data_IF_801594147557
#
_entry.id   IF_801594147557
#
_cell.length_a   1.000
_cell.length_b   1.000
_cell.length_c   1.000
_cell.angle_alpha   90.00
_cell.angle_beta   90.00
_cell.angle_gamma   90.00
#
_symmetry.space_group_name_H-M   'P 1'
#
loop_
_entity.id
_entity.type
_entity.pdbx_description
1 polymer ?
#
# COMPACT_ATOMS: atom_id res chain seq x y z
N UNK A 1 71.31 -58.76 -61.71
CA UNK A 1 70.04 -59.47 -62.06
C UNK A 1 69.21 -58.17 -61.38
N UNK A 2 68.58 -57.21 -62.53
CA UNK A 2 67.54 -55.97 -62.38
C UNK A 2 65.99 -56.90 -61.91
N UNK A 3 65.53 -56.12 -60.62
CA UNK A 3 63.86 -55.78 -61.02
C UNK A 3 63.81 -54.02 -61.85
N UNK A 4 63.11 -53.90 -62.57
CA UNK A 4 62.97 -53.12 -63.30
C UNK A 4 61.35 -52.87 -61.97
N UNK A 5 61.25 -52.20 -61.98
CA UNK A 5 60.04 -50.86 -61.09
C UNK A 5 59.39 -50.19 -62.29
N UNK A 6 58.07 -51.25 -62.72
CA UNK A 6 57.41 -50.77 -63.37
C UNK A 6 56.67 -49.29 -62.79
N UNK A 7 56.92 -48.08 -63.15
CA UNK A 7 55.84 -46.34 -62.33
C UNK A 7 54.77 -46.68 -63.25
N UNK A 8 54.16 -47.11 -62.28
CA UNK A 8 52.31 -47.26 -62.79
C UNK A 8 52.03 -45.94 -63.24
N UNK A 9 52.17 -45.73 -64.21
CA UNK A 9 51.34 -44.54 -64.76
C UNK A 9 49.94 -44.30 -65.29
N UNK A 10 49.17 -43.30 -63.88
CA UNK A 10 47.84 -43.46 -64.27
C UNK A 10 47.37 -42.84 -65.36
N UNK A 11 46.01 -42.87 -65.91
CA UNK A 11 45.54 -42.34 -66.91
C UNK A 11 44.73 -41.27 -66.74
N UNK A 12 45.61 -40.41 -67.88
CA UNK A 12 45.03 -39.04 -67.42
C UNK A 12 42.87 -38.77 -67.07
N UNK A 13 42.22 -39.91 -67.43
CA UNK A 13 41.16 -40.12 -66.89
C UNK A 13 41.09 -40.73 -65.18
N UNK A 14 41.65 -41.27 -64.77
CA UNK A 14 42.00 -41.47 -63.64
C UNK A 14 42.24 -40.31 -62.74
N UNK A 15 43.19 -39.17 -63.24
CA UNK A 15 43.66 -37.96 -62.65
C UNK A 15 42.31 -36.91 -62.07
N UNK A 16 41.99 -36.94 -63.26
CA UNK A 16 40.91 -36.56 -63.71
C UNK A 16 39.29 -37.14 -62.57
N UNK A 17 39.03 -38.16 -62.51
CA UNK A 17 37.79 -38.79 -61.44
C UNK A 17 39.25 -38.28 -59.98
N UNK A 18 39.96 -38.56 -59.79
CA UNK A 18 40.36 -37.78 -58.30
C UNK A 18 40.52 -36.44 -58.07
N UNK A 19 40.56 -35.63 -58.90
CA UNK A 19 40.27 -34.34 -58.98
C UNK A 19 39.22 -34.11 -58.55
N UNK A 20 37.54 -35.39 -59.38
CA UNK A 20 36.19 -34.76 -59.07
C UNK A 20 35.95 -35.72 -57.50
N UNK A 21 36.74 -36.05 -57.10
CA UNK A 21 36.26 -36.12 -55.72
C UNK A 21 35.45 -34.96 -54.78
N UNK A 22 34.49 -34.74 -54.75
CA UNK A 22 34.19 -33.59 -53.84
C UNK A 22 34.49 -33.84 -52.45
N UNK A 23 35.32 -32.72 -52.08
CA UNK A 23 35.74 -32.61 -50.63
C UNK A 23 34.94 -32.84 -49.99
N UNK A 24 34.75 -33.38 -49.27
CA UNK A 24 33.71 -33.89 -48.32
C UNK A 24 34.09 -33.20 -47.05
N UNK A 25 33.73 -31.42 -47.30
CA UNK A 25 33.86 -30.69 -46.07
C UNK A 25 32.94 -31.35 -44.79
N UNK A 26 33.78 -31.53 -43.81
CA UNK A 26 33.61 -32.04 -42.36
C UNK A 26 32.99 -30.59 -42.09
N UNK A 27 31.63 -30.49 -41.92
CA UNK A 27 31.07 -29.61 -41.38
C UNK A 27 30.97 -30.05 -39.77
N UNK A 28 32.76 -29.02 -39.67
CA UNK A 28 32.44 -28.99 -37.86
C UNK A 28 31.16 -29.11 -37.34
N UNK A 29 30.35 -29.95 -36.91
CA UNK A 29 29.47 -29.51 -36.53
C UNK A 29 29.79 -28.41 -34.82
N UNK A 30 30.05 -27.23 -35.01
CA UNK A 30 29.90 -26.47 -33.97
C UNK A 30 29.48 -26.61 -32.81
N UNK A 31 29.80 -27.80 -31.39
CA UNK A 31 28.76 -27.53 -30.52
C UNK A 31 28.25 -26.20 -30.22
N UNK A 32 26.85 -26.06 -29.61
CA UNK A 32 26.26 -24.93 -30.01
C UNK A 32 26.72 -24.15 -28.42
N UNK A 33 27.13 -23.01 -28.60
CA UNK A 33 27.83 -22.02 -27.31
C UNK A 33 26.82 -22.49 -26.21
N UNK A 34 27.92 -22.87 -24.70
CA UNK A 34 27.14 -23.45 -23.68
C UNK A 34 26.00 -22.63 -22.94
N UNK A 35 26.01 -21.05 -23.91
CA UNK A 35 24.05 -20.31 -23.20
C UNK A 35 23.01 -20.73 -24.19
N UNK A 36 23.48 -21.56 -24.76
CA UNK A 36 22.00 -22.59 -25.43
C UNK A 36 22.00 -23.55 -25.15
N UNK A 37 22.43 -24.47 -24.04
CA UNK A 37 21.95 -25.26 -23.52
C UNK A 37 20.78 -25.56 -22.96
N UNK A 38 19.56 -25.93 -23.44
CA UNK A 38 18.66 -26.08 -22.90
C UNK A 38 18.31 -26.32 -21.17
N UNK A 39 19.22 -27.45 -20.72
CA UNK A 39 19.51 -27.91 -19.66
C UNK A 39 19.80 -25.99 -18.52
N UNK A 40 21.02 -25.49 -19.31
CA UNK A 40 21.71 -24.41 -18.32
C UNK A 40 20.59 -23.42 -18.20
N UNK A 41 20.23 -23.06 -19.70
CA UNK A 41 18.37 -21.64 -19.11
C UNK A 41 17.80 -22.54 -18.39
N UNK A 42 17.40 -23.62 -17.59
CA UNK A 42 16.68 -24.42 -16.78
C UNK A 42 17.00 -23.76 -15.86
N UNK A 43 18.30 -24.18 -15.82
CA UNK A 43 18.97 -24.05 -14.30
C UNK A 43 19.58 -22.64 -13.85
N UNK A 44 19.51 -21.68 -14.69
CA UNK A 44 19.57 -20.58 -14.35
C UNK A 44 18.47 -19.84 -13.91
N UNK A 45 17.15 -20.09 -14.91
CA UNK A 45 15.85 -20.31 -14.27
C UNK A 45 15.70 -20.12 -13.04
N UNK A 46 15.39 -21.53 -12.72
CA UNK A 46 15.38 -22.58 -11.14
C UNK A 46 16.22 -21.63 -10.41
N UNK A 47 17.40 -20.99 -10.53
CA UNK A 47 18.71 -20.06 -9.54
C UNK A 47 17.38 -19.12 -9.24
N UNK A 48 17.71 -18.12 -10.83
CA UNK A 48 16.04 -17.00 -10.39
C UNK A 48 15.56 -17.20 -9.59
N UNK A 49 14.44 -18.10 -9.64
CA UNK A 49 13.13 -18.39 -8.95
C UNK A 49 13.04 -18.70 -7.52
N UNK A 50 14.55 -19.37 -6.93
CA UNK A 50 15.08 -19.59 -5.67
C UNK A 50 15.53 -18.28 -5.07
N UNK A 51 16.15 -17.47 -5.96
CA UNK A 51 16.28 -16.49 -5.41
C UNK A 51 15.46 -15.21 -5.29
N UNK A 52 14.52 -15.08 -6.02
CA UNK A 52 13.20 -14.16 -5.92
C UNK A 52 12.72 -14.83 -4.79
N UNK A 53 12.45 -16.36 -4.72
CA UNK A 53 11.46 -16.54 -3.40
C UNK A 53 12.12 -16.42 -2.01
N UNK A 54 13.24 -16.65 -2.58
CA UNK A 54 14.36 -15.95 -1.03
C UNK A 54 14.26 -14.60 -0.64
N UNK A 55 14.38 -13.94 -1.52
CA UNK A 55 14.13 -12.60 -1.14
C UNK A 55 12.49 -11.98 -0.63
N UNK A 56 11.63 -12.74 -0.99
CA UNK A 56 10.08 -12.57 -0.75
C UNK A 56 10.08 -13.10 0.69
N UNK A 57 10.52 -14.14 1.00
CA UNK A 57 10.35 -14.89 2.03
C UNK A 57 10.95 -14.10 3.27
N UNK A 58 12.60 -13.58 2.75
CA UNK A 58 13.42 -12.85 3.22
C UNK A 58 12.75 -11.35 4.04
N UNK A 59 11.85 -10.77 3.07
CA UNK A 59 11.23 -9.49 3.28
C UNK A 59 9.71 -9.77 4.20
N UNK A 60 9.13 -11.40 4.31
CA UNK A 60 8.29 -11.36 4.31
C UNK A 60 7.70 -10.68 6.22
N UNK A 61 9.02 -10.90 6.72
CA UNK A 61 8.85 -10.80 8.74
C UNK A 61 8.65 -9.45 8.25
N UNK A 62 9.40 -8.58 7.62
CA UNK A 62 9.60 -6.92 7.26
C UNK A 62 8.18 -6.14 7.21
N UNK A 63 7.66 -6.93 5.87
CA UNK A 63 6.46 -6.21 5.79
C UNK A 63 5.34 -7.09 6.39
N UNK A 64 5.27 -7.71 7.09
CA UNK A 64 4.36 -8.19 8.56
C UNK A 64 4.34 -7.35 9.79
N UNK A 65 5.74 -6.45 10.03
CA UNK A 65 5.90 -5.88 11.18
C UNK A 65 5.70 -4.37 10.67
N UNK A 66 5.32 -4.48 9.30
CA UNK A 66 4.68 -2.93 9.53
C UNK A 66 3.78 -2.68 10.05
N UNK A 67 3.58 -1.12 11.06
CA UNK A 67 2.81 -0.37 11.74
C UNK A 67 1.30 -0.48 10.60
N UNK A 68 1.77 0.17 9.82
CA UNK A 68 0.47 -0.16 8.67
C UNK A 68 -0.81 -1.45 9.26
N UNK A 69 -0.34 -2.50 8.84
CA UNK A 69 -0.51 -3.90 9.18
C UNK A 69 -1.12 -4.14 10.47
N UNK A 70 -0.49 -4.03 11.07
CA UNK A 70 -0.83 -3.85 13.13
C UNK A 70 -2.25 -2.82 12.72
N UNK A 71 -2.29 -1.60 12.49
CA UNK A 71 -3.33 -0.54 12.38
C UNK A 71 -4.38 -1.00 11.92
N UNK A 72 -4.65 -1.56 10.91
CA UNK A 72 -5.58 -2.12 9.58
C UNK A 72 -6.19 -3.77 10.34
N UNK A 73 -5.38 -4.62 10.96
CA UNK A 73 -6.21 -5.75 11.65
C UNK A 73 -6.75 -4.86 12.99
N UNK A 74 -5.61 -4.10 13.88
CA UNK A 74 -6.58 -3.54 14.70
C UNK A 74 -7.75 -3.13 15.01
N UNK A 75 -7.72 -2.23 13.30
CA UNK A 75 -9.38 -1.93 13.10
C UNK A 75 -10.49 -2.21 12.28
N UNK A 76 -9.94 -3.50 12.03
CA UNK A 76 -10.80 -4.78 11.88
C UNK A 76 -11.50 -4.80 13.19
N UNK A 77 -10.71 -5.31 14.42
CA UNK A 77 -11.39 -5.87 15.41
C UNK A 77 -11.77 -5.07 16.42
N UNK A 78 -11.71 -3.64 15.83
CA UNK A 78 -12.43 -2.67 16.10
C UNK A 78 -13.96 -2.66 16.21
N UNK A 79 -14.00 -2.92 14.99
CA UNK A 79 -15.03 -3.24 13.83
C UNK A 79 -15.92 -3.99 14.32
N UNK A 80 -15.69 -5.14 15.04
CA UNK A 80 -16.86 -5.76 15.51
C UNK A 80 -17.86 -5.55 16.98
N UNK A 81 -16.90 -4.17 17.46
CA UNK A 81 -17.49 -3.64 18.69
C UNK A 81 -19.23 -3.21 18.05
N UNK A 82 -19.86 -3.10 18.50
CA UNK A 82 -20.97 -2.57 17.96
C UNK A 82 -21.60 -0.43 18.69
N UNK A 83 -20.61 -0.77 19.73
CA UNK A 83 -20.56 0.59 20.00
C UNK A 83 -19.28 1.58 18.66
N UNK A 84 -18.73 1.07 18.48
CA UNK A 84 -17.38 1.59 17.43
C UNK A 84 -18.37 1.57 15.91
N UNK A 85 -19.21 0.73 15.44
CA UNK A 85 -19.88 0.56 14.71
C UNK A 85 -20.50 1.68 14.66
N UNK A 86 -21.54 2.14 15.80
CA UNK A 86 -22.47 3.07 15.97
C UNK A 86 -21.71 4.54 15.48
N UNK A 87 -20.56 4.51 16.28
CA UNK A 87 -19.53 5.53 15.74
C UNK A 87 -19.24 5.86 14.22
N UNK A 88 -19.11 4.97 13.58
CA UNK A 88 -18.61 4.50 12.29
C UNK A 88 -19.69 5.42 11.70
N UNK A 89 -20.85 5.47 11.82
CA UNK A 89 -21.81 5.57 10.83
C UNK A 89 -21.48 6.65 11.11
N UNK A 90 -21.82 7.95 12.30
CA UNK A 90 -21.43 9.52 12.35
C UNK A 90 -20.09 9.98 11.28
N UNK A 91 -19.35 9.15 11.39
CA UNK A 91 -18.27 9.40 10.86
C UNK A 91 -18.24 9.52 9.09
N UNK A 92 -18.23 10.66 8.61
CA UNK A 92 -18.51 11.30 7.11
C UNK A 92 -17.03 11.24 6.48
N UNK A 93 -17.05 11.31 5.25
CA UNK A 93 -16.47 11.76 3.90
C UNK A 93 -16.58 12.75 3.25
N UNK A 94 -15.97 13.96 3.93
CA UNK A 94 -16.07 15.54 3.27
C UNK A 94 -15.12 15.63 2.24
N UNK A 95 -15.92 15.80 0.79
CA UNK A 95 -15.16 15.92 -0.49
C UNK A 95 -15.48 17.29 -0.64
N UNK A 96 -14.27 18.24 -1.27
CA UNK A 96 -14.70 19.40 -2.00
C UNK A 96 -13.81 19.56 -2.60
N UNK A 97 -14.12 19.52 -3.70
CA UNK A 97 -12.93 19.92 -4.79
C UNK A 97 -12.38 18.67 -5.40
N UNK A 98 -11.13 18.95 -5.06
CA UNK A 98 -10.19 17.52 -5.14
C UNK A 98 -9.55 17.34 -3.65
N UNK A 99 -9.92 18.23 -3.24
CA UNK A 99 -9.91 17.63 -1.43
C UNK A 99 -10.55 16.65 -1.12
N UNK A 100 -10.15 15.84 -0.52
CA UNK A 100 -11.04 14.44 0.52
C UNK A 100 -10.48 14.95 2.26
N UNK A 101 -11.72 14.75 2.93
CA UNK A 101 -11.29 14.64 4.31
C UNK A 101 -11.94 13.84 5.01
N UNK A 102 -12.19 13.93 6.62
CA UNK A 102 -13.22 13.72 7.73
C UNK A 102 -14.06 14.11 8.10
N UNK A 103 -15.20 14.14 8.39
CA UNK A 103 -16.10 14.88 9.27
C UNK A 103 -17.07 14.10 10.16
N UNK A 104 -17.66 14.54 10.90
CA UNK A 104 -18.76 13.40 11.97
C UNK A 104 -20.02 14.58 12.04
N UNK A 105 -20.87 14.12 12.40
CA UNK A 105 -22.35 14.74 12.34
C UNK A 105 -22.53 14.79 13.46
N UNK A 106 -22.81 15.91 14.12
CA UNK A 106 -23.14 16.01 15.43
C UNK A 106 -24.71 16.70 15.95
N UNK A 107 -25.47 16.23 14.93
CA UNK A 107 -26.86 16.88 14.83
C UNK A 107 -27.74 15.60 14.35
N UNK A 108 -28.87 14.84 14.24
CA UNK A 108 -29.76 13.95 13.62
C UNK A 108 -30.27 15.44 12.17
N UNK A 109 -30.28 16.03 12.49
CA UNK A 109 -30.69 17.39 11.51
C UNK A 109 -29.83 17.66 10.01
N UNK A 110 -28.01 16.91 10.81
CA UNK A 110 -27.73 17.29 9.85
C UNK A 110 -26.27 18.64 9.90
N UNK A 111 -25.87 18.80 11.14
CA UNK A 111 -24.66 19.85 11.35
C UNK A 111 -23.30 18.76 11.11
N UNK A 112 -22.60 18.95 10.28
CA UNK A 112 -21.17 18.35 10.12
C UNK A 112 -19.83 19.08 10.50
N UNK A 113 -19.05 18.69 11.56
CA UNK A 113 -17.88 19.23 11.86
C UNK A 113 -16.88 18.40 10.98
N UNK A 114 -15.41 19.81 10.44
CA UNK A 114 -14.81 19.24 9.72
C UNK A 114 -13.64 19.93 9.91
N UNK A 115 -12.12 19.90 9.04
CA UNK A 115 -11.15 20.54 9.49
C UNK A 115 -11.58 21.61 7.97
N UNK A 116 -11.30 23.16 8.54
CA UNK A 116 -11.37 24.12 7.45
C UNK A 116 -10.55 24.28 6.45
N UNK A 117 -9.21 23.24 6.66
CA UNK A 117 -8.18 23.55 5.44
C UNK A 117 -9.03 22.62 4.46
N UNK A 118 -9.84 21.41 4.85
CA UNK A 118 -10.07 20.27 3.93
C UNK A 118 -11.61 20.86 2.70
N UNK A 119 -12.34 22.28 3.29
CA UNK A 119 -13.36 22.77 2.94
C UNK A 119 -12.82 23.78 2.24
N UNK A 120 -11.60 24.21 2.74
CA UNK A 120 -11.68 25.87 1.85
C UNK A 120 -11.40 25.77 0.63
N UNK A 121 -12.43 26.87 0.24
CA UNK A 121 -12.12 27.38 -1.40
C UNK A 121 -13.72 26.78 -2.03
N UNK A 122 -13.98 25.87 -1.18
CA UNK A 122 -15.16 25.28 -1.92
C UNK A 122 -16.24 25.81 -1.15
N UNK A 123 -17.32 26.24 -2.64
CA UNK A 123 -19.07 27.23 -1.72
C UNK A 123 -19.82 25.67 -1.32
N UNK A 124 -19.80 24.33 -1.78
CA UNK A 124 -20.56 23.66 -1.30
C UNK A 124 -20.14 22.03 -1.57
N UNK A 125 -19.14 22.04 -0.34
CA UNK A 125 -19.04 20.63 -0.42
C UNK A 125 -19.71 19.55 -0.29
N UNK A 126 -19.37 18.21 -0.50
CA UNK A 126 -19.90 17.15 -0.45
C UNK A 126 -19.71 15.89 0.33
N UNK A 127 -20.98 16.34 1.35
CA UNK A 127 -20.93 14.73 2.50
C UNK A 127 -20.98 13.57 2.63
N UNK A 128 -20.34 12.34 2.55
CA UNK A 128 -21.14 10.94 1.91
C UNK A 128 -21.01 10.33 3.39
N UNK A 129 -22.13 9.79 3.41
CA UNK A 129 -22.22 8.53 4.79
C UNK A 129 -21.96 7.20 4.87
N UNK A 130 -21.52 6.41 5.98
CA UNK A 130 -21.34 5.00 5.72
C UNK A 130 -22.30 4.37 5.15
N UNK A 131 -23.60 4.68 4.65
CA UNK A 131 -24.85 4.17 4.22
C UNK A 131 -25.24 4.36 2.65
N UNK A 132 -24.13 5.31 2.34
CA UNK A 132 -24.26 5.49 1.20
C UNK A 132 -24.89 6.58 0.53
N UNK A 133 -25.63 7.52 1.13
CA UNK A 133 -26.29 8.56 1.46
C UNK A 133 -24.94 9.97 1.13
N UNK A 134 -26.03 10.84 0.40
CA UNK A 134 -24.84 11.74 -0.07
C UNK A 134 -25.62 13.29 0.24
N UNK A 135 -24.98 14.14 0.74
CA UNK A 135 -25.86 15.63 0.80
C UNK A 135 -24.43 16.71 0.41
N UNK A 136 -24.99 18.08 -0.68
CA UNK A 136 -24.46 18.92 -0.83
C UNK A 136 -24.51 19.66 0.88
N UNK A 137 -23.70 20.36 1.54
CA UNK A 137 -23.62 20.90 2.10
C UNK A 137 -23.52 22.39 2.16
N UNK A 138 -24.05 23.07 2.78
CA UNK A 138 -23.87 25.08 3.29
C UNK A 138 -22.48 24.90 4.24
N UNK A 139 -22.05 26.37 4.23
CA UNK A 139 -21.75 26.45 5.86
C UNK A 139 -22.78 27.00 6.64
N UNK A 140 -22.35 26.71 7.53
CA UNK A 140 -22.93 27.02 9.01
C UNK A 140 -21.62 28.13 10.07
N UNK A 141 -20.44 27.91 10.15
CA UNK A 141 -19.60 28.42 10.23
C UNK A 141 -18.18 28.34 10.21
N UNK A 142 -16.95 28.88 10.41
CA UNK A 142 -15.89 28.48 10.31
C UNK A 142 -15.22 29.25 11.12
N UNK A 143 -13.87 28.60 11.59
CA UNK A 143 -12.59 29.43 12.28
C UNK A 143 -11.73 28.76 11.77
N UNK A 144 -10.83 29.77 10.87
CA UNK A 144 -9.63 29.02 10.15
C UNK A 144 -8.34 29.59 11.45
N UNK A 145 -8.28 29.49 12.28
CA UNK A 145 -7.60 29.78 13.77
C UNK A 145 -7.51 28.33 14.44
N UNK A 146 -8.61 27.96 14.39
CA UNK A 146 -8.77 26.56 14.96
C UNK A 146 -8.99 25.59 14.02
N UNK A 147 -8.50 25.93 12.70
CA UNK A 147 -9.00 25.09 11.69
C UNK A 147 -10.25 23.92 11.42
N UNK A 148 -11.23 24.51 11.92
CA UNK A 148 -12.72 24.04 12.02
C UNK A 148 -13.28 24.85 11.24
N UNK A 149 -14.60 23.78 10.71
CA UNK A 149 -15.67 24.09 9.86
C UNK A 149 -16.71 23.34 10.32
N UNK A 150 -18.01 24.37 10.50
CA UNK A 150 -19.20 23.50 10.45
C UNK A 150 -20.06 23.76 9.43
N UNK A 151 -20.51 22.60 8.81
CA UNK A 151 -21.24 22.65 7.57
C UNK A 151 -22.60 22.19 8.09
N UNK A 152 -23.72 22.74 7.57
CA UNK A 152 -24.79 21.97 7.32
C UNK A 152 -25.38 21.10 6.00
N UNK A 153 -26.04 20.44 6.34
CA UNK A 153 -27.27 19.47 5.65
C UNK A 153 -28.04 19.35 5.68
N UNK A 154 -28.86 19.02 4.34
CA UNK A 154 -30.22 18.80 4.74
C UNK A 154 -31.06 17.48 4.85
N UNK A 155 -31.06 16.69 5.78
CA UNK A 155 -31.31 14.98 6.62
C UNK A 155 -31.78 15.30 7.56
N UNK A 156 -32.51 14.49 7.47
CA UNK A 156 -33.51 14.00 8.83
C UNK A 156 -32.85 12.56 9.45
N UNK A 157 -32.74 12.42 10.83
CA UNK A 157 -32.43 10.75 11.74
C UNK A 157 -31.07 10.46 10.98
N UNK A 158 -30.13 11.56 11.20
CA UNK A 158 -28.66 11.27 10.90
C UNK A 158 -28.24 10.61 11.99
N UNK A 159 -27.54 9.43 11.84
CA UNK A 159 -26.46 8.95 12.60
C UNK A 159 -25.29 10.52 13.25
N UNK A 160 -25.74 10.88 14.59
CA UNK A 160 -24.82 11.94 15.31
C UNK A 160 -23.94 11.21 16.50
N UNK A 161 -22.74 11.78 17.02
CA UNK A 161 -22.02 11.72 17.75
C UNK A 161 -22.22 12.94 18.52
N UNK A 162 -22.89 12.80 20.30
CA UNK A 162 -23.00 13.33 21.14
C UNK A 162 -21.66 13.96 21.37
N UNK A 163 -21.27 15.51 21.73
CA UNK A 163 -19.92 15.84 21.89
C UNK A 163 -19.71 16.05 23.61
N UNK A 164 -18.59 15.53 24.13
CA UNK A 164 -18.48 16.00 25.17
C UNK A 164 -17.87 17.12 25.66
N UNK A 165 -18.64 17.61 26.75
CA UNK A 165 -18.47 18.94 27.27
C UNK A 165 -17.15 18.56 28.95
N UNK A 166 -17.23 17.68 28.72
CA UNK A 166 -15.95 17.07 29.85
C UNK A 166 -14.93 16.42 29.29
N UNK A 167 -13.38 17.14 29.76
CA UNK A 167 -12.03 16.64 29.25
C UNK A 167 -11.90 15.11 30.43
N UNK A 168 -11.88 14.40 29.26
CA UNK A 168 -11.66 12.82 30.16
C UNK A 168 -10.57 12.93 30.99
N UNK A 169 -10.58 11.94 31.86
CA UNK A 169 -9.26 11.85 32.95
C UNK A 169 -7.97 11.18 32.75
N UNK A 170 -6.88 11.50 32.83
CA UNK A 170 -5.85 11.08 32.13
C UNK A 170 -6.01 9.11 32.23
N UNK A 171 -5.92 8.25 31.50
CA UNK A 171 -5.58 6.89 31.78
C UNK A 171 -7.21 6.16 30.46
N UNK A 172 -7.98 7.53 30.78
CA UNK A 172 -9.12 7.17 30.06
C UNK A 172 -8.98 6.57 28.53
N UNK A 173 -9.30 5.40 27.93
CA UNK A 173 -9.09 5.02 26.65
C UNK A 173 -10.01 5.51 26.12
N UNK A 174 -9.49 6.13 24.76
CA UNK A 174 -10.40 7.16 23.10
C UNK A 174 -10.40 5.87 22.36
N UNK A 175 -11.39 6.29 21.30
CA UNK A 175 -11.09 6.47 19.78
C UNK A 175 -10.66 6.83 18.86
N UNK A 176 -10.28 6.62 17.98
CA UNK A 176 -10.02 7.62 16.56
C UNK A 176 -10.41 6.92 15.63
N UNK A 177 -11.36 8.11 14.46
CA UNK A 177 -11.92 7.39 13.80
C UNK A 177 -11.94 8.15 12.91
N UNK A 178 -11.11 8.02 11.30
CA UNK A 178 -11.02 8.70 10.15
C UNK A 178 -10.70 8.09 9.04
N UNK A 179 -10.64 8.84 7.93
CA UNK A 179 -10.65 8.21 6.39
C UNK A 179 -9.36 8.71 5.97
N UNK A 180 -8.17 8.01 6.35
CA UNK A 180 -6.73 8.11 5.99
C UNK A 180 -6.57 7.72 4.08
N UNK A 181 -5.98 8.63 3.84
CA UNK A 181 -5.72 8.20 2.18
C UNK A 181 -7.01 7.51 1.27
N UNK A 182 -6.86 6.28 1.14
CA UNK A 182 -7.82 5.35 0.15
C UNK A 182 -8.47 4.82 1.02
N UNK A 183 -8.26 4.63 2.92
CA UNK A 183 -9.42 3.85 3.84
C UNK A 183 -10.44 4.70 4.29
N UNK A 184 -11.15 3.91 4.42
CA UNK A 184 -12.74 4.20 5.17
C UNK A 184 -12.95 3.99 6.61
N UNK A 185 -13.11 5.02 7.15
CA UNK A 185 -13.59 4.53 8.81
C UNK A 185 -12.70 3.84 9.85
N UNK A 186 -11.32 4.18 9.19
CA UNK A 186 -10.48 3.01 9.91
C UNK A 186 -10.45 3.80 11.44
N UNK A 187 -10.19 2.57 12.60
CA UNK A 187 -10.69 2.97 13.89
C UNK A 187 -9.32 2.35 15.03
N UNK A 188 -8.86 3.48 15.81
CA UNK A 188 -7.76 2.90 16.05
C UNK A 188 -8.08 3.18 17.59
N UNK A 189 -7.73 2.69 18.91
CA UNK A 189 -7.83 3.10 20.68
C UNK A 189 -6.26 3.67 20.48
N UNK A 190 -6.60 4.80 21.66
CA UNK A 190 -5.31 5.24 22.43
C UNK A 190 -6.18 5.64 24.39
N UNK A 191 -4.94 5.53 24.83
CA UNK A 191 -4.86 5.87 25.99
C UNK A 191 -5.01 7.16 25.91
N UNK A 192 -5.51 8.52 27.15
CA UNK A 192 -5.23 9.74 27.42
C UNK A 192 -3.85 10.02 28.33
N UNK A 193 -2.73 10.60 27.89
CA UNK A 193 -1.77 10.73 29.32
C UNK A 193 -2.29 11.57 29.84
N UNK A 194 -1.29 12.24 30.73
CA UNK A 194 -1.28 12.94 31.59
C UNK A 194 -1.02 14.18 31.03
N UNK A 195 -0.86 15.69 31.03
CA UNK A 195 -0.88 16.41 30.12
C UNK A 195 1.05 16.94 30.36
N UNK A 196 1.43 16.25 29.70
CA UNK A 196 3.08 17.34 29.46
C UNK A 196 2.69 18.36 28.48
N UNK A 197 3.12 19.43 29.01
CA UNK A 197 2.92 20.81 28.51
C UNK A 197 3.74 20.70 26.98
N UNK A 198 3.88 20.01 26.25
CA UNK A 198 3.80 20.02 24.79
C UNK A 198 3.16 18.88 24.05
N UNK A 199 1.91 19.42 23.18
CA UNK A 199 1.17 18.87 22.76
C UNK A 199 1.25 17.17 22.39
N UNK A 200 1.11 16.17 22.53
CA UNK A 200 0.62 14.75 22.61
C UNK A 200 -0.22 13.69 22.47
N UNK A 201 -0.98 13.52 21.72
CA UNK A 201 -1.75 12.67 21.38
C UNK A 201 -0.84 11.53 21.01
N UNK A 202 -0.48 10.32 22.56
CA UNK A 202 0.38 8.94 21.96
C UNK A 202 -1.18 7.80 21.55
N UNK A 203 -0.92 7.86 20.44
CA UNK A 203 -1.56 6.51 19.67
C UNK A 203 0.35 5.49 19.33
N UNK A 204 -0.41 4.75 20.25
CA UNK A 204 0.46 3.62 20.51
C UNK A 204 0.95 3.11 21.38
N UNK A 205 1.24 2.00 22.16
CA UNK A 205 1.93 1.36 23.11
C UNK A 205 3.36 2.01 23.70
N UNK A 206 4.18 2.52 23.18
CA UNK A 206 5.46 3.10 23.58
C UNK A 206 4.60 4.77 23.86
N UNK A 207 5.19 4.11 25.32
CA UNK A 207 4.71 5.62 26.84
C UNK A 207 6.38 6.14 26.22
N UNK A 208 6.18 7.40 26.05
CA UNK A 208 7.27 8.62 25.73
C UNK A 208 7.13 9.28 27.90
N UNK A 209 8.05 8.42 28.56
CA UNK A 209 8.66 8.36 29.38
C UNK A 209 8.90 10.16 29.49
N UNK A 210 7.64 10.72 30.41
CA UNK A 210 8.01 12.43 30.25
C UNK A 210 9.07 12.40 31.62
N UNK A 211 10.24 12.89 31.28
CA UNK A 211 10.74 13.41 32.58
C UNK A 211 10.89 14.41 33.04
N UNK A 212 9.62 14.36 34.22
CA UNK A 212 9.43 15.29 35.30
C UNK A 212 10.91 15.98 35.40
N UNK A 213 11.01 17.27 35.81
CA UNK A 213 12.05 18.42 35.97
C UNK A 213 11.80 18.07 37.61
N UNK A 214 12.76 17.53 38.71
CA UNK A 214 12.59 17.05 39.61
C UNK A 214 13.27 18.60 40.06
N UNK A 215 12.39 19.50 41.00
CA UNK A 215 12.57 20.69 41.23
C UNK A 215 13.27 20.26 42.91
#
# INVERSE_FOLDING_TARGET
MGKNKEEEHLSDEEIEALLLEPDLEEEDEEEPPIYERKWLKRGIGLLLALILVGNILAFWPQVYSMAAIQFLAKSAQLSQDETIQAYKEAVVVVRAGNSKGTGFNISDEGLIMTNYHVVEGTEHPVIHFADGRSYVSEWAAADEKLDLALLRIDGERLPALELAVETPEPGTTFYVIGNPLFFYRIANEGKRVARCSAFGVVIDDDIAHCDTPSG
#
